data_IF_539436718751
#
_entry.id   IF_539436718751
#
_cell.length_a   1.000
_cell.length_b   1.000
_cell.length_c   1.000
_cell.angle_alpha   90.00
_cell.angle_beta   90.00
_cell.angle_gamma   90.00
#
_symmetry.space_group_name_H-M   'P 1'
#
loop_
_entity.id
_entity.type
_entity.pdbx_description
1 polymer ?
2 water ?
#
# COMPACT_ATOMS: atom_id res chain seq x y z
N UNK A 2 -17.27 11.10 10.56
CA UNK A 2 -17.40 10.34 11.81
C UNK A 2 -18.81 9.78 11.96
N UNK A 3 -19.80 10.69 12.00
CA UNK A 3 -21.19 10.24 12.10
C UNK A 3 -21.62 9.48 10.86
N UNK A 4 -21.09 9.85 9.69
CA UNK A 4 -21.43 9.15 8.46
C UNK A 4 -20.78 7.76 8.44
N UNK A 5 -19.56 7.64 8.97
CA UNK A 5 -18.88 6.36 8.99
C UNK A 5 -19.57 5.37 9.93
N UNK A 6 -20.06 5.86 11.08
CA UNK A 6 -20.80 4.99 11.98
C UNK A 6 -22.09 4.50 11.35
N UNK A 7 -22.70 5.33 10.51
CA UNK A 7 -23.91 4.90 9.79
C UNK A 7 -23.58 3.87 8.73
N UNK A 8 -22.45 4.05 8.04
CA UNK A 8 -22.07 3.11 6.99
C UNK A 8 -21.66 1.75 7.57
N UNK A 9 -21.00 1.77 8.73
CA UNK A 9 -20.57 0.52 9.35
C UNK A 9 -21.77 -0.34 9.75
N UNK A 10 -22.89 0.28 10.13
CA UNK A 10 -24.07 -0.50 10.47
C UNK A 10 -24.70 -1.11 9.22
N UNK A 11 -24.67 -0.38 8.10
CA UNK A 11 -25.20 -0.92 6.85
C UNK A 11 -24.31 -2.02 6.31
N UNK A 12 -22.99 -1.84 6.36
CA UNK A 12 -22.08 -2.86 5.85
C UNK A 12 -22.06 -4.10 6.73
N UNK A 13 -22.48 -4.00 8.00
CA UNK A 13 -22.48 -5.17 8.88
C UNK A 13 -23.38 -6.28 8.33
N UNK A 14 -24.40 -5.92 7.56
CA UNK A 14 -25.27 -6.91 6.93
C UNK A 14 -25.06 -7.04 5.43
N UNK A 15 -24.33 -6.11 4.81
CA UNK A 15 -24.10 -6.13 3.36
C UNK A 15 -22.73 -6.66 3.03
N UNK A 16 -21.70 -6.16 3.71
CA UNK A 16 -20.31 -6.60 3.49
C UNK A 16 -19.55 -6.42 4.78
N UNK A 17 -19.71 -7.35 5.73
CA UNK A 17 -19.09 -7.18 7.06
C UNK A 17 -17.58 -7.09 7.04
N UNK A 18 -16.91 -7.62 6.01
CA UNK A 18 -15.46 -7.45 5.92
C UNK A 18 -15.10 -5.98 5.74
N UNK A 19 -15.80 -5.29 4.85
CA UNK A 19 -15.57 -3.86 4.67
C UNK A 19 -16.08 -3.06 5.85
N UNK A 20 -17.14 -3.54 6.51
CA UNK A 20 -17.64 -2.84 7.68
C UNK A 20 -16.64 -2.80 8.82
N UNK A 21 -15.84 -3.86 8.98
CA UNK A 21 -14.79 -3.85 9.99
C UNK A 21 -13.70 -2.86 9.64
N UNK A 22 -13.47 -2.62 8.35
CA UNK A 22 -12.49 -1.60 7.96
C UNK A 22 -13.01 -0.20 8.25
N UNK A 23 -14.32 0.02 8.08
CA UNK A 23 -14.90 1.30 8.45
C UNK A 23 -14.77 1.54 9.95
N UNK A 24 -14.97 0.49 10.75
CA UNK A 24 -14.79 0.60 12.19
C UNK A 24 -13.34 0.86 12.56
N UNK A 25 -12.39 0.40 11.73
CA UNK A 25 -10.99 0.70 11.97
C UNK A 25 -10.73 2.20 11.82
N UNK A 26 -11.29 2.82 10.78
CA UNK A 26 -11.11 4.26 10.59
C UNK A 26 -11.78 5.04 11.71
N UNK A 27 -12.94 4.55 12.19
CA UNK A 27 -13.62 5.20 13.31
C UNK A 27 -12.75 5.16 14.56
N UNK A 28 -12.06 4.03 14.78
CA UNK A 28 -11.14 3.95 15.91
C UNK A 28 -9.98 4.91 15.77
N UNK A 29 -9.44 5.04 14.56
CA UNK A 29 -8.33 5.96 14.33
C UNK A 29 -8.77 7.41 14.56
N UNK A 30 -10.00 7.73 14.19
CA UNK A 30 -10.53 9.07 14.44
C UNK A 30 -10.78 9.26 15.94
N UNK A 31 -11.26 8.22 16.62
CA UNK A 31 -11.55 8.35 18.05
C UNK A 31 -10.30 8.58 18.88
N UNK A 32 -9.15 8.12 18.40
CA UNK A 32 -7.89 8.34 19.11
C UNK A 32 -6.98 9.31 18.38
N UNK A 33 -7.58 10.16 17.56
CA UNK A 33 -6.80 11.11 16.77
C UNK A 33 -6.09 12.13 17.65
N UNK A 34 -6.75 12.57 18.72
CA UNK A 34 -6.17 13.61 19.57
C UNK A 34 -4.96 13.10 20.35
N UNK A 35 -4.90 11.79 20.62
CA UNK A 35 -3.75 11.23 21.34
C UNK A 35 -2.47 11.35 20.51
N UNK A 36 -2.56 11.06 19.21
CA UNK A 36 -1.43 11.17 18.30
C UNK A 36 -1.95 11.33 16.88
N UNK A 37 -1.94 12.55 16.33
CA UNK A 37 -2.47 12.74 14.97
C UNK A 37 -1.55 12.20 13.88
N UNK A 38 -0.26 12.04 14.16
CA UNK A 38 0.64 11.46 13.17
C UNK A 38 0.42 9.96 13.04
N UNK A 39 0.15 9.28 14.16
CA UNK A 39 -0.16 7.86 14.10
C UNK A 39 -1.54 7.61 13.50
N UNK A 40 -2.48 8.55 13.68
CA UNK A 40 -3.79 8.40 13.07
C UNK A 40 -3.73 8.53 11.55
N UNK A 41 -2.86 9.42 11.06
CA UNK A 41 -2.69 9.58 9.62
C UNK A 41 -2.05 8.33 9.02
N UNK A 42 -1.00 7.82 9.66
CA UNK A 42 -0.36 6.61 9.17
C UNK A 42 -1.32 5.43 9.22
N UNK A 43 -2.12 5.32 10.28
CA UNK A 43 -3.11 4.26 10.35
C UNK A 43 -4.19 4.38 9.30
N UNK A 44 -4.55 5.61 8.94
CA UNK A 44 -5.54 5.81 7.89
C UNK A 44 -4.99 5.41 6.52
N UNK A 45 -3.70 5.67 6.28
CA UNK A 45 -3.08 5.26 5.04
C UNK A 45 -3.07 3.75 4.91
N UNK A 46 -2.78 3.05 6.01
CA UNK A 46 -2.78 1.59 5.98
C UNK A 46 -4.17 1.05 5.69
N UNK A 47 -5.19 1.59 6.35
CA UNK A 47 -6.54 1.06 6.22
C UNK A 47 -7.09 1.31 4.82
N UNK A 48 -6.84 2.49 4.26
CA UNK A 48 -7.34 2.78 2.91
C UNK A 48 -6.65 1.90 1.87
N UNK A 49 -5.38 1.57 2.07
CA UNK A 49 -4.71 0.65 1.17
C UNK A 49 -5.34 -0.74 1.26
N UNK A 50 -5.54 -1.23 2.48
CA UNK A 50 -6.17 -2.53 2.65
C UNK A 50 -7.63 -2.52 2.19
N UNK A 51 -8.30 -1.38 2.31
CA UNK A 51 -9.67 -1.28 1.80
C UNK A 51 -9.69 -1.33 0.28
N UNK A 52 -8.72 -0.68 -0.37
CA UNK A 52 -8.64 -0.74 -1.83
C UNK A 52 -8.30 -2.15 -2.30
N UNK A 53 -7.43 -2.85 -1.56
CA UNK A 53 -7.14 -4.25 -1.88
C UNK A 53 -8.37 -5.13 -1.68
N UNK A 54 -9.14 -4.87 -0.63
CA UNK A 54 -10.35 -5.65 -0.39
C UNK A 54 -11.38 -5.41 -1.48
N UNK A 55 -11.44 -4.19 -2.02
CA UNK A 55 -12.40 -3.88 -3.07
C UNK A 55 -12.06 -4.61 -4.37
N UNK A 56 -10.77 -4.63 -4.74
CA UNK A 56 -10.35 -5.35 -5.94
C UNK A 56 -10.66 -6.83 -5.81
N UNK A 57 -10.43 -7.40 -4.63
CA UNK A 57 -10.73 -8.81 -4.40
C UNK A 57 -12.21 -9.10 -4.61
N UNK A 58 -13.08 -8.18 -4.18
CA UNK A 58 -14.52 -8.40 -4.33
C UNK A 58 -14.95 -8.28 -5.79
N UNK A 59 -14.26 -7.46 -6.58
CA UNK A 59 -14.57 -7.34 -7.99
C UNK A 59 -14.32 -8.66 -8.71
N UNK A 60 -13.18 -9.28 -8.42
CA UNK A 60 -12.87 -10.59 -9.00
C UNK A 60 -13.83 -11.67 -8.50
N UNK A 61 -14.27 -11.55 -7.25
CA UNK A 61 -15.24 -12.52 -6.72
C UNK A 61 -16.59 -12.36 -7.37
N UNK A 62 -17.04 -11.13 -7.59
CA UNK A 62 -18.31 -10.88 -8.28
C UNK A 62 -18.23 -11.19 -9.77
N UNK A 63 -17.04 -11.39 -10.32
CA UNK A 63 -16.85 -11.77 -11.72
C UNK A 63 -15.97 -13.00 -11.76
N UNK A 64 -16.52 -14.17 -11.40
CA UNK A 64 -15.67 -15.37 -11.27
C UNK A 64 -15.03 -15.81 -12.57
N UNK A 65 -15.73 -15.69 -13.69
CA UNK A 65 -15.18 -16.15 -14.96
C UNK A 65 -13.97 -15.35 -15.40
N UNK A 66 -13.74 -14.21 -14.73
CA UNK A 66 -12.54 -13.38 -15.05
C UNK A 66 -11.34 -14.02 -14.36
N UNK A 67 -11.57 -14.94 -13.44
CA UNK A 67 -10.46 -15.66 -12.78
C UNK A 67 -10.19 -16.97 -13.54
N UNK A 69 -7.90 -17.55 -16.77
CA UNK A 69 -6.43 -17.58 -16.93
C UNK A 69 -5.82 -16.71 -15.84
N UNK A 70 -5.12 -17.27 -14.83
CA UNK A 70 -4.64 -16.48 -13.70
C UNK A 70 -3.53 -15.50 -14.08
N UNK A 71 -2.66 -15.91 -15.01
CA UNK A 71 -1.52 -15.03 -15.36
C UNK A 71 -2.03 -13.89 -16.23
N UNK A 72 -3.11 -14.12 -16.96
CA UNK A 72 -3.69 -13.06 -17.79
C UNK A 72 -4.32 -12.02 -16.86
N UNK A 73 -4.92 -12.50 -15.76
CA UNK A 73 -5.60 -11.58 -14.85
C UNK A 73 -4.60 -10.64 -14.18
N UNK A 74 -3.34 -11.06 -14.06
CA UNK A 74 -2.33 -10.26 -13.34
C UNK A 74 -2.22 -8.86 -13.93
N UNK A 75 -1.88 -8.77 -15.21
CA UNK A 75 -1.77 -7.46 -15.86
C UNK A 75 -3.11 -6.76 -15.99
N UNK A 76 -4.22 -7.50 -15.86
CA UNK A 76 -5.53 -6.88 -15.96
C UNK A 76 -5.91 -6.18 -14.67
N UNK A 77 -5.55 -6.75 -13.53
CA UNK A 77 -5.80 -6.09 -12.24
C UNK A 77 -4.96 -4.82 -12.13
N UNK A 78 -3.70 -4.88 -12.60
CA UNK A 78 -2.86 -3.69 -12.58
C UNK A 78 -3.42 -2.60 -13.49
N UNK A 79 -3.99 -2.99 -14.63
CA UNK A 79 -4.59 -2.01 -15.53
C UNK A 79 -5.89 -1.44 -14.96
N UNK A 80 -6.57 -2.21 -14.11
CA UNK A 80 -7.81 -1.73 -13.49
C UNK A 80 -7.55 -0.90 -12.24
N UNK A 81 -6.35 -0.98 -11.67
CA UNK A 81 -5.98 -0.19 -10.50
C UNK A 81 -5.30 1.12 -10.86
N UNK A 82 -5.15 1.43 -12.14
CA UNK A 82 -4.52 2.66 -12.57
C UNK A 82 -5.20 3.17 -13.83
N UNK A 83 -5.39 4.49 -13.90
CA UNK A 83 -6.02 5.10 -15.05
C UNK A 83 -7.50 4.76 -15.18
N UNK A 86 -9.21 0.11 -20.58
CA UNK A 86 -10.47 0.46 -19.93
C UNK A 86 -11.05 -0.73 -19.18
N UNK A 87 -12.30 -0.57 -18.72
CA UNK A 87 -12.95 -1.65 -17.98
C UNK A 87 -13.33 -2.77 -18.94
N UNK A 88 -13.08 -4.03 -18.59
CA UNK A 88 -13.52 -5.13 -19.47
C UNK A 88 -15.03 -5.13 -19.64
N UNK A 89 -15.46 -5.54 -20.83
CA UNK A 89 -16.88 -5.46 -21.16
C UNK A 89 -17.72 -6.42 -20.34
N UNK A 90 -17.15 -7.57 -19.95
CA UNK A 90 -17.88 -8.56 -19.19
C UNK A 90 -17.94 -8.26 -17.70
N UNK A 91 -17.37 -7.14 -17.26
CA UNK A 91 -17.36 -6.81 -15.84
C UNK A 91 -18.76 -6.38 -15.38
N UNK A 92 -19.25 -6.98 -14.31
CA UNK A 92 -20.59 -6.66 -13.81
C UNK A 92 -20.64 -5.22 -13.33
N UNK A 93 -21.87 -4.69 -13.28
CA UNK A 93 -22.06 -3.29 -12.89
C UNK A 93 -21.50 -3.01 -11.50
N UNK A 94 -21.75 -3.92 -10.55
CA UNK A 94 -21.19 -3.75 -9.22
C UNK A 94 -19.67 -3.81 -9.24
N UNK A 95 -19.09 -4.60 -10.14
CA UNK A 95 -17.65 -4.66 -10.26
C UNK A 95 -17.04 -3.36 -10.75
N UNK A 96 -17.78 -2.61 -11.57
CA UNK A 96 -17.28 -1.34 -12.07
C UNK A 96 -17.20 -0.30 -10.96
N UNK A 97 -18.26 -0.22 -10.14
CA UNK A 97 -18.28 0.74 -9.04
C UNK A 97 -17.22 0.40 -8.01
N UNK A 98 -17.09 -0.88 -7.66
CA UNK A 98 -16.12 -1.28 -6.63
C UNK A 98 -14.70 -1.15 -7.13
N UNK A 99 -14.47 -1.32 -8.43
CA UNK A 99 -13.12 -1.13 -8.97
C UNK A 99 -12.75 0.36 -8.99
N UNK A 100 -13.71 1.22 -9.35
CA UNK A 100 -13.45 2.66 -9.32
C UNK A 100 -13.22 3.14 -7.89
N UNK A 101 -13.97 2.60 -6.94
CA UNK A 101 -13.78 3.00 -5.54
C UNK A 101 -12.41 2.58 -5.02
N UNK A 102 -11.90 1.45 -5.49
CA UNK A 102 -10.57 1.01 -5.07
C UNK A 102 -9.49 1.95 -5.59
N UNK A 103 -9.66 2.45 -6.82
CA UNK A 103 -8.69 3.39 -7.37
C UNK A 103 -8.72 4.70 -6.60
N UNK A 104 -9.91 5.20 -6.26
CA UNK A 104 -10.02 6.45 -5.54
C UNK A 104 -9.39 6.36 -4.15
N UNK A 105 -9.58 5.24 -3.46
CA UNK A 105 -8.96 5.07 -2.15
C UNK A 105 -7.45 4.99 -2.27
N UNK A 106 -6.94 4.34 -3.31
CA UNK A 106 -5.51 4.20 -3.48
C UNK A 106 -4.85 5.55 -3.77
N UNK A 107 -5.45 6.34 -4.67
CA UNK A 107 -4.90 7.65 -4.98
C UNK A 107 -4.98 8.58 -3.77
N UNK A 108 -6.07 8.48 -3.00
CA UNK A 108 -6.20 9.31 -1.80
C UNK A 108 -5.19 8.92 -0.74
N UNK A 109 -4.96 7.61 -0.57
CA UNK A 109 -3.96 7.16 0.39
C UNK A 109 -2.56 7.54 -0.04
N UNK A 110 -2.27 7.49 -1.34
CA UNK A 110 -0.96 7.89 -1.83
C UNK A 110 -0.73 9.39 -1.66
N UNK A 111 -1.75 10.21 -1.97
CA UNK A 111 -1.61 11.65 -1.77
C UNK A 111 -1.43 11.98 -0.30
N UNK A 112 -2.18 11.32 0.58
CA UNK A 112 -2.01 11.56 2.01
C UNK A 112 -0.62 11.15 2.47
N UNK A 113 -0.08 10.07 1.89
CA UNK A 113 1.28 9.67 2.23
C UNK A 113 2.30 10.71 1.78
N UNK A 114 2.09 11.28 0.59
CA UNK A 114 3.02 12.28 0.08
C UNK A 114 2.99 13.55 0.92
N UNK A 115 1.80 13.95 1.39
CA UNK A 115 1.70 15.14 2.23
C UNK A 115 2.37 14.92 3.58
N UNK A 116 2.21 13.72 4.15
CA UNK A 116 2.84 13.42 5.44
C UNK A 116 4.36 13.32 5.31
N UNK A 117 4.84 12.70 4.23
CA UNK A 117 6.28 12.53 4.06
C UNK A 117 6.98 13.87 3.85
N UNK A 118 6.44 14.70 2.95
CA UNK A 118 7.06 15.98 2.63
C UNK A 118 6.99 16.98 3.77
N UNK A 119 6.34 16.65 4.88
CA UNK A 119 6.21 17.59 5.97
C UNK A 119 5.24 18.71 5.71
N UNK A 120 4.16 18.44 4.98
CA UNK A 120 3.15 19.45 4.69
C UNK A 120 2.51 19.93 5.99
N UNK A 121 2.35 21.25 6.12
CA UNK A 121 1.86 21.86 7.35
C UNK A 121 0.48 21.33 7.73
N UNK A 122 -0.52 21.69 6.93
CA UNK A 122 -1.91 21.31 7.22
C UNK A 122 -2.08 19.82 6.97
N UNK A 123 -1.59 19.03 7.93
CA UNK A 123 -1.78 17.59 7.87
C UNK A 123 -3.21 17.19 8.23
N UNK A 124 -3.84 17.94 9.13
CA UNK A 124 -5.24 17.65 9.49
C UNK A 124 -6.16 17.89 8.30
N UNK A 125 -5.94 18.98 7.55
CA UNK A 125 -6.72 19.21 6.35
C UNK A 125 -6.42 18.16 5.29
N UNK A 126 -5.16 17.72 5.20
CA UNK A 126 -4.81 16.67 4.25
C UNK A 126 -5.50 15.36 4.61
N UNK A 127 -5.63 15.05 5.90
CA UNK A 127 -6.33 13.85 6.32
C UNK A 127 -7.83 13.98 6.11
N UNK A 128 -8.38 15.18 6.28
CA UNK A 128 -9.81 15.39 6.04
C UNK A 128 -10.15 15.19 4.57
N UNK A 129 -9.24 15.52 3.66
CA UNK A 129 -9.49 15.27 2.24
C UNK A 129 -9.50 13.78 1.95
N UNK A 130 -8.60 13.02 2.58
CA UNK A 130 -8.58 11.57 2.40
C UNK A 130 -9.80 10.92 3.04
N UNK A 131 -10.21 11.41 4.21
CA UNK A 131 -11.41 10.89 4.85
C UNK A 131 -12.65 11.13 3.99
N UNK A 132 -12.72 12.30 3.34
CA UNK A 132 -13.87 12.59 2.48
C UNK A 132 -13.92 11.64 1.29
N UNK A 133 -12.76 11.23 0.77
CA UNK A 133 -12.74 10.27 -0.33
C UNK A 133 -13.15 8.89 0.17
N UNK A 134 -12.67 8.51 1.36
CA UNK A 134 -13.02 7.20 1.91
C UNK A 134 -14.51 7.09 2.20
N UNK A 135 -15.11 8.17 2.70
CA UNK A 135 -16.54 8.15 3.01
C UNK A 135 -17.35 8.03 1.72
N UNK A 136 -17.02 8.84 0.71
CA UNK A 136 -17.79 8.84 -0.52
C UNK A 136 -17.63 7.54 -1.29
N UNK A 137 -16.45 6.92 -1.23
CA UNK A 137 -16.25 5.65 -1.93
C UNK A 137 -17.01 4.52 -1.24
N UNK A 138 -17.00 4.50 0.10
CA UNK A 138 -17.74 3.46 0.83
C UNK A 138 -19.23 3.60 0.59
N UNK A 139 -19.73 4.84 0.42
CA UNK A 139 -21.14 5.03 0.12
C UNK A 139 -21.51 4.44 -1.23
N UNK A 140 -20.68 4.68 -2.25
CA UNK A 140 -20.98 4.13 -3.57
C UNK A 140 -20.89 2.61 -3.58
N UNK A 141 -19.98 2.03 -2.80
CA UNK A 141 -19.86 0.58 -2.73
C UNK A 141 -21.10 -0.02 -2.06
N UNK A 142 -21.58 0.61 -0.99
CA UNK A 142 -22.76 0.10 -0.30
C UNK A 142 -24.01 0.20 -1.18
N UNK A 143 -24.09 1.23 -2.02
CA UNK A 143 -25.26 1.38 -2.88
C UNK A 143 -25.25 0.36 -4.01
N UNK A 144 -24.07 0.07 -4.57
CA UNK A 144 -24.00 -0.89 -5.66
C UNK A 144 -24.28 -2.31 -5.18
N UNK A 145 -23.86 -2.65 -3.96
CA UNK A 145 -24.11 -3.98 -3.44
C UNK A 145 -25.58 -4.19 -3.12
N UNK A 146 -26.30 -3.13 -2.75
CA UNK A 146 -27.71 -3.27 -2.44
C UNK A 146 -28.53 -3.58 -3.69
N UNK A 147 -28.23 -2.91 -4.80
CA UNK A 147 -28.94 -3.13 -6.05
C UNK A 147 -28.50 -4.40 -6.76
N UNK A 148 -27.44 -5.05 -6.30
CA UNK A 148 -26.93 -6.27 -6.93
C UNK A 148 -27.85 -7.45 -6.65
N UNK B 3 17.14 -17.55 4.29
CA UNK B 3 18.46 -17.49 4.89
C UNK B 3 19.21 -16.27 4.38
N UNK B 4 18.94 -15.90 3.13
CA UNK B 4 19.52 -14.67 2.58
C UNK B 4 19.07 -13.45 3.37
N UNK B 5 17.82 -13.44 3.82
CA UNK B 5 17.33 -12.34 4.63
C UNK B 5 17.98 -12.34 6.01
N UNK B 6 18.34 -13.52 6.53
CA UNK B 6 19.03 -13.58 7.81
C UNK B 6 20.41 -12.94 7.74
N UNK B 7 21.15 -13.21 6.65
CA UNK B 7 22.43 -12.54 6.45
C UNK B 7 22.23 -11.04 6.25
N UNK B 8 21.13 -10.66 5.58
CA UNK B 8 20.83 -9.24 5.40
C UNK B 8 20.40 -8.60 6.72
N UNK B 9 19.60 -9.31 7.52
CA UNK B 9 19.14 -8.75 8.78
C UNK B 9 20.30 -8.48 9.73
N UNK B 10 21.30 -9.39 9.74
CA UNK B 10 22.48 -9.16 10.56
C UNK B 10 23.21 -7.90 10.11
N UNK B 11 23.44 -7.75 8.81
CA UNK B 11 24.16 -6.59 8.30
C UNK B 11 23.34 -5.31 8.44
N UNK B 12 22.01 -5.41 8.33
CA UNK B 12 21.18 -4.21 8.43
C UNK B 12 21.16 -3.65 9.85
N UNK B 13 21.34 -4.48 10.86
CA UNK B 13 21.31 -4.01 12.24
C UNK B 13 22.42 -2.99 12.53
N UNK B 14 23.37 -2.85 11.62
CA UNK B 14 24.41 -1.81 11.70
C UNK B 14 24.24 -0.73 10.65
N UNK B 15 23.85 -1.10 9.42
CA UNK B 15 23.72 -0.10 8.36
C UNK B 15 22.42 0.68 8.53
N UNK B 16 21.34 -0.02 8.88
CA UNK B 16 20.03 0.62 9.04
C UNK B 16 19.13 -0.27 9.89
N UNK B 17 19.10 -0.08 11.21
CA UNK B 17 18.34 -1.00 12.07
C UNK B 17 16.85 -1.04 11.79
N UNK B 18 16.26 0.08 11.39
CA UNK B 18 14.82 0.10 11.11
C UNK B 18 14.47 -0.82 9.95
N UNK B 19 15.28 -0.79 8.89
CA UNK B 19 15.03 -1.67 7.75
C UNK B 19 15.25 -3.13 8.13
N UNK B 20 16.26 -3.39 8.98
CA UNK B 20 16.47 -4.75 9.46
C UNK B 20 15.30 -5.27 10.28
N UNK B 21 14.63 -4.38 11.01
CA UNK B 21 13.43 -4.78 11.74
C UNK B 21 12.34 -5.28 10.79
N UNK B 22 12.13 -4.56 9.69
CA UNK B 22 11.12 -4.97 8.72
C UNK B 22 11.54 -6.25 7.99
N UNK B 23 12.84 -6.43 7.75
CA UNK B 23 13.31 -7.67 7.13
C UNK B 23 13.06 -8.85 8.06
N UNK B 24 13.21 -8.62 9.37
CA UNK B 24 12.91 -9.68 10.33
C UNK B 24 11.44 -10.02 10.37
N UNK B 25 10.56 -9.04 10.10
CA UNK B 25 9.14 -9.35 10.00
C UNK B 25 8.85 -10.23 8.79
N UNK B 26 9.55 -10.00 7.69
CA UNK B 26 9.38 -10.84 6.50
C UNK B 26 9.82 -12.27 6.80
N UNK B 27 10.91 -12.43 7.55
CA UNK B 27 11.39 -13.75 7.90
C UNK B 27 10.34 -14.51 8.72
N UNK B 28 9.77 -13.84 9.72
CA UNK B 28 8.74 -14.48 10.55
C UNK B 28 7.53 -14.88 9.72
N UNK B 29 7.16 -14.07 8.74
CA UNK B 29 6.05 -14.42 7.86
C UNK B 29 6.38 -15.63 6.98
N UNK B 30 7.67 -15.93 6.80
CA UNK B 30 8.06 -17.09 6.01
C UNK B 30 8.09 -18.36 6.86
N UNK B 31 8.60 -18.26 8.09
CA UNK B 31 8.66 -19.43 8.95
C UNK B 31 7.26 -19.89 9.35
N UNK B 32 6.35 -18.95 9.58
CA UNK B 32 4.97 -19.24 9.87
C UNK B 32 4.09 -19.38 8.65
N UNK B 33 4.68 -19.47 7.46
CA UNK B 33 3.89 -19.63 6.24
C UNK B 33 3.14 -20.95 6.21
N UNK B 34 3.59 -21.95 6.96
CA UNK B 34 2.91 -23.24 6.99
C UNK B 34 1.56 -23.14 7.70
N UNK B 35 1.41 -22.20 8.63
CA UNK B 35 0.17 -22.11 9.40
C UNK B 35 -0.97 -21.56 8.55
N UNK B 36 -0.71 -20.46 7.83
CA UNK B 36 -1.74 -19.81 7.01
C UNK B 36 -1.05 -19.11 5.85
N UNK B 37 -1.00 -19.75 4.66
CA UNK B 37 -0.40 -19.07 3.50
C UNK B 37 -1.12 -17.79 3.11
N UNK B 38 -2.45 -17.75 3.21
CA UNK B 38 -3.18 -16.54 2.84
C UNK B 38 -2.84 -15.40 3.77
N UNK B 39 -2.75 -15.67 5.08
CA UNK B 39 -2.39 -14.63 6.03
C UNK B 39 -0.93 -14.23 5.89
N UNK B 40 -0.06 -15.17 5.49
CA UNK B 40 1.34 -14.85 5.30
C UNK B 40 1.54 -13.93 4.09
N UNK B 41 0.76 -14.14 3.03
CA UNK B 41 0.87 -13.30 1.85
C UNK B 41 0.37 -11.89 2.15
N UNK B 42 -0.80 -11.79 2.80
CA UNK B 42 -1.33 -10.48 3.16
C UNK B 42 -0.40 -9.74 4.11
N UNK B 43 0.36 -10.47 4.92
CA UNK B 43 1.35 -9.81 5.77
C UNK B 43 2.55 -9.34 4.99
N UNK B 44 2.98 -10.12 3.99
CA UNK B 44 4.10 -9.72 3.16
C UNK B 44 3.78 -8.50 2.31
N UNK B 45 2.53 -8.38 1.86
CA UNK B 45 2.15 -7.22 1.04
C UNK B 45 2.24 -5.94 1.87
N UNK B 46 1.68 -5.97 3.08
CA UNK B 46 1.66 -4.76 3.91
C UNK B 46 3.05 -4.44 4.45
N UNK B 47 3.88 -5.45 4.69
CA UNK B 47 5.23 -5.21 5.17
C UNK B 47 6.11 -4.62 4.08
N UNK B 48 5.95 -5.09 2.84
CA UNK B 48 6.74 -4.53 1.74
C UNK B 48 6.32 -3.10 1.45
N UNK B 49 5.03 -2.80 1.60
CA UNK B 49 4.57 -1.42 1.45
C UNK B 49 5.09 -0.53 2.58
N UNK B 50 5.08 -1.04 3.81
CA UNK B 50 5.69 -0.30 4.91
C UNK B 50 7.17 -0.07 4.67
N UNK B 51 7.85 -1.06 4.08
CA UNK B 51 9.27 -0.89 3.74
C UNK B 51 9.45 0.21 2.70
N UNK B 52 8.52 0.30 1.74
CA UNK B 52 8.60 1.36 0.74
C UNK B 52 8.34 2.73 1.35
N UNK B 53 7.41 2.81 2.31
CA UNK B 53 7.21 4.07 3.02
C UNK B 53 8.42 4.44 3.86
N UNK B 54 9.16 3.45 4.36
CA UNK B 54 10.37 3.72 5.11
C UNK B 54 11.51 4.16 4.20
N UNK B 55 11.59 3.58 2.99
CA UNK B 55 12.62 3.99 2.05
C UNK B 55 12.42 5.43 1.60
N UNK B 56 11.16 5.83 1.39
CA UNK B 56 10.87 7.19 0.94
C UNK B 56 11.20 8.20 2.02
N UNK B 57 10.90 7.87 3.28
CA UNK B 57 11.28 8.76 4.38
C UNK B 57 12.79 8.93 4.46
N UNK B 58 13.55 7.85 4.23
CA UNK B 58 15.00 7.96 4.24
C UNK B 58 15.51 8.77 3.07
N UNK B 59 14.79 8.75 1.94
CA UNK B 59 15.18 9.55 0.78
C UNK B 59 15.14 11.04 1.12
N UNK B 60 14.07 11.48 1.77
CA UNK B 60 13.97 12.88 2.16
C UNK B 60 14.99 13.22 3.24
N UNK B 61 15.27 12.27 4.13
CA UNK B 61 16.27 12.49 5.17
C UNK B 61 17.66 12.67 4.57
N UNK B 62 17.97 11.90 3.54
CA UNK B 62 19.26 12.02 2.86
C UNK B 62 19.33 13.19 1.91
N UNK B 63 18.18 13.79 1.56
CA UNK B 63 18.12 14.96 0.69
C UNK B 63 17.37 16.07 1.44
N UNK B 64 18.03 16.72 2.40
CA UNK B 64 17.34 17.73 3.22
C UNK B 64 16.96 18.99 2.46
N UNK B 65 17.47 19.18 1.24
CA UNK B 65 17.07 20.35 0.45
C UNK B 65 15.61 20.31 0.06
N UNK B 66 15.00 19.12 0.02
CA UNK B 66 13.59 18.99 -0.30
C UNK B 66 12.69 19.39 0.85
N UNK B 67 13.19 19.37 2.09
CA UNK B 67 12.41 19.77 3.25
C UNK B 67 12.09 21.26 3.26
N UNK B 68 12.73 22.05 2.39
CA UNK B 68 12.52 23.49 2.36
C UNK B 68 11.23 23.86 1.65
N UNK B 69 10.73 23.01 0.75
CA UNK B 69 9.52 23.28 -0.03
C UNK B 69 8.62 22.05 0.05
N UNK B 70 7.71 22.01 1.04
CA UNK B 70 6.83 20.84 1.16
C UNK B 70 5.85 20.69 0.01
N UNK B 71 5.52 21.78 -0.70
CA UNK B 71 4.57 21.68 -1.81
C UNK B 71 5.18 20.90 -2.98
N UNK B 72 6.41 21.24 -3.36
CA UNK B 72 7.05 20.55 -4.48
C UNK B 72 7.44 19.13 -4.10
N UNK B 73 7.86 18.92 -2.85
CA UNK B 73 8.25 17.59 -2.42
C UNK B 73 7.03 16.67 -2.32
N UNK B 74 5.89 17.20 -1.91
CA UNK B 74 4.67 16.39 -1.87
C UNK B 74 4.29 15.89 -3.26
N UNK B 75 4.41 16.76 -4.27
CA UNK B 75 4.20 16.32 -5.64
C UNK B 75 5.29 15.37 -6.09
N UNK B 76 6.49 15.50 -5.55
CA UNK B 76 7.58 14.59 -5.91
C UNK B 76 7.34 13.19 -5.35
N UNK B 77 6.92 13.11 -4.09
CA UNK B 77 6.64 11.82 -3.48
C UNK B 77 5.40 11.18 -4.11
N UNK B 78 4.41 12.00 -4.45
CA UNK B 78 3.20 11.46 -5.08
C UNK B 78 3.49 10.90 -6.47
N UNK B 79 4.49 11.44 -7.16
CA UNK B 79 4.89 10.86 -8.43
C UNK B 79 5.67 9.57 -8.23
N UNK B 80 6.33 9.42 -7.07
CA UNK B 80 7.03 8.17 -6.77
C UNK B 80 6.04 7.07 -6.40
N UNK B 81 5.03 7.40 -5.60
CA UNK B 81 4.05 6.41 -5.17
C UNK B 81 3.16 5.95 -6.31
N UNK B 82 2.95 6.81 -7.31
CA UNK B 82 2.06 6.47 -8.41
C UNK B 82 2.70 5.42 -9.32
N UNK B 83 1.90 4.93 -10.27
CA UNK B 83 2.38 3.96 -11.23
C UNK B 83 3.46 4.50 -12.16
N UNK B 84 3.55 5.82 -12.30
CA UNK B 84 4.61 6.40 -13.13
C UNK B 84 5.97 6.10 -12.55
N UNK B 85 6.18 6.40 -11.26
CA UNK B 85 7.44 6.14 -10.60
C UNK B 85 8.61 6.84 -11.26
N UNK B 86 8.49 8.16 -11.43
CA UNK B 86 9.53 8.95 -12.10
C UNK B 86 10.56 9.35 -11.05
N UNK B 87 11.71 8.69 -11.06
CA UNK B 87 12.77 8.98 -10.11
C UNK B 87 13.47 10.26 -10.54
N UNK B 88 13.50 11.28 -9.69
CA UNK B 88 14.18 12.53 -10.07
C UNK B 88 15.68 12.33 -10.15
N UNK B 89 16.30 13.05 -11.09
CA UNK B 89 17.72 12.89 -11.34
C UNK B 89 18.60 13.80 -10.49
N UNK B 90 18.01 14.70 -9.72
CA UNK B 90 18.81 15.61 -8.89
C UNK B 90 18.99 15.09 -7.46
N UNK B 91 18.44 13.94 -7.13
CA UNK B 91 18.62 13.37 -5.80
C UNK B 91 20.06 12.91 -5.62
N UNK B 92 20.41 12.62 -4.37
CA UNK B 92 21.73 12.07 -4.08
C UNK B 92 21.82 10.63 -4.60
N UNK B 93 23.04 10.09 -4.57
CA UNK B 93 23.25 8.73 -5.06
C UNK B 93 22.46 7.72 -4.25
N UNK B 94 22.53 7.82 -2.92
CA UNK B 94 21.73 6.94 -2.08
C UNK B 94 20.24 7.24 -2.21
N UNK B 95 19.88 8.49 -2.48
CA UNK B 95 18.48 8.83 -2.63
C UNK B 95 17.86 8.22 -3.87
N UNK B 96 18.60 8.20 -4.97
CA UNK B 96 18.10 7.59 -6.21
C UNK B 96 17.94 6.09 -6.05
N UNK B 97 18.90 5.43 -5.41
CA UNK B 97 18.84 3.97 -5.25
C UNK B 97 17.68 3.58 -4.35
N UNK B 98 17.54 4.28 -3.22
CA UNK B 98 16.47 3.96 -2.29
C UNK B 98 15.09 4.28 -2.87
N UNK B 99 14.99 5.34 -3.69
CA UNK B 99 13.72 5.67 -4.31
C UNK B 99 13.30 4.61 -5.32
N UNK B 100 14.25 4.11 -6.11
CA UNK B 100 13.93 3.06 -7.07
C UNK B 100 13.57 1.76 -6.36
N UNK B 101 14.26 1.46 -5.25
CA UNK B 101 13.91 0.28 -4.47
C UNK B 101 12.53 0.41 -3.85
N UNK B 102 12.10 1.63 -3.54
CA UNK B 102 10.76 1.83 -3.00
C UNK B 102 9.69 1.56 -4.05
N UNK B 103 9.94 1.99 -5.29
CA UNK B 103 9.00 1.69 -6.37
C UNK B 103 9.01 0.21 -6.68
N UNK B 104 10.18 -0.44 -6.65
CA UNK B 104 10.25 -1.87 -6.93
C UNK B 104 9.51 -2.68 -5.88
N UNK B 105 9.61 -2.27 -4.61
CA UNK B 105 8.87 -2.95 -3.55
C UNK B 105 7.36 -2.76 -3.72
N UNK B 106 6.93 -1.54 -4.04
CA UNK B 106 5.50 -1.28 -4.19
C UNK B 106 4.94 -2.00 -5.40
N UNK B 107 5.66 -1.98 -6.53
CA UNK B 107 5.18 -2.68 -7.72
C UNK B 107 5.13 -4.19 -7.49
N UNK B 108 6.09 -4.74 -6.76
CA UNK B 108 6.04 -6.16 -6.43
C UNK B 108 4.96 -6.46 -5.42
N UNK B 109 4.65 -5.50 -4.53
CA UNK B 109 3.56 -5.70 -3.58
C UNK B 109 2.21 -5.70 -4.27
N UNK B 110 2.00 -4.78 -5.22
CA UNK B 110 0.76 -4.77 -5.98
C UNK B 110 0.61 -6.02 -6.83
N UNK B 111 1.71 -6.49 -7.42
CA UNK B 111 1.65 -7.69 -8.25
C UNK B 111 1.26 -8.91 -7.42
N UNK B 112 1.86 -9.06 -6.24
CA UNK B 112 1.49 -10.16 -5.36
C UNK B 112 0.04 -10.04 -4.90
N UNK B 113 -0.44 -8.82 -4.69
CA UNK B 113 -1.86 -8.61 -4.40
C UNK B 113 -2.73 -9.04 -5.58
N UNK B 114 -2.29 -8.73 -6.81
CA UNK B 114 -3.06 -9.12 -7.98
C UNK B 114 -3.18 -10.63 -8.09
N UNK B 115 -2.09 -11.35 -7.80
CA UNK B 115 -2.13 -12.81 -7.81
C UNK B 115 -3.04 -13.35 -6.73
N UNK B 116 -3.01 -12.73 -5.54
CA UNK B 116 -3.85 -13.20 -4.45
C UNK B 116 -5.32 -12.96 -4.74
N UNK B 117 -5.65 -11.79 -5.29
CA UNK B 117 -7.04 -11.49 -5.62
C UNK B 117 -7.54 -12.26 -6.84
N UNK B 118 -6.63 -12.78 -7.66
CA UNK B 118 -7.00 -13.55 -8.84
C UNK B 118 -7.18 -15.04 -8.56
N UNK B 119 -6.95 -15.48 -7.32
CA UNK B 119 -7.08 -16.88 -7.00
C UNK B 119 -5.99 -17.69 -7.66
N UNK B 120 -4.75 -17.22 -7.54
CA UNK B 120 -3.62 -17.89 -8.19
C UNK B 120 -3.39 -19.27 -7.57
N UNK B 121 -3.78 -19.45 -6.31
CA UNK B 121 -3.70 -20.74 -5.60
C UNK B 121 -2.25 -21.19 -5.39
N UNK B 122 -1.34 -20.73 -6.24
CA UNK B 122 0.08 -21.04 -6.09
C UNK B 122 0.79 -19.88 -5.39
N UNK B 123 0.38 -19.65 -4.15
CA UNK B 123 0.84 -18.47 -3.41
C UNK B 123 2.33 -18.54 -3.08
N UNK B 124 2.86 -19.75 -2.87
CA UNK B 124 4.28 -19.88 -2.55
C UNK B 124 5.14 -19.42 -3.72
N UNK B 125 4.75 -19.77 -4.95
CA UNK B 125 5.47 -19.26 -6.11
C UNK B 125 5.29 -17.76 -6.27
N UNK B 126 4.09 -17.25 -6.02
CA UNK B 126 3.85 -15.82 -6.10
C UNK B 126 4.61 -15.07 -5.01
N UNK B 127 4.60 -15.60 -3.78
CA UNK B 127 5.33 -14.96 -2.69
C UNK B 127 6.83 -15.03 -2.92
N UNK B 128 7.33 -16.11 -3.51
CA UNK B 128 8.76 -16.20 -3.78
C UNK B 128 9.20 -15.19 -4.82
N UNK B 129 8.31 -14.82 -5.74
CA UNK B 129 8.65 -13.82 -6.75
C UNK B 129 8.73 -12.43 -6.12
N UNK B 130 7.74 -12.07 -5.31
CA UNK B 130 7.81 -10.80 -4.58
C UNK B 130 8.97 -10.81 -3.59
N UNK B 131 9.30 -11.99 -3.04
CA UNK B 131 10.43 -12.09 -2.13
C UNK B 131 11.74 -11.81 -2.85
N UNK B 132 11.87 -12.27 -4.09
CA UNK B 132 13.10 -12.03 -4.85
C UNK B 132 13.31 -10.55 -5.11
N UNK B 133 12.23 -9.81 -5.39
CA UNK B 133 12.35 -8.37 -5.58
C UNK B 133 12.69 -7.69 -4.27
N UNK B 134 12.11 -8.17 -3.17
CA UNK B 134 12.37 -7.55 -1.87
C UNK B 134 13.83 -7.74 -1.43
N UNK B 135 14.37 -8.95 -1.62
CA UNK B 135 15.74 -9.21 -1.20
C UNK B 135 16.71 -8.36 -2.01
N UNK B 136 16.54 -8.32 -3.33
CA UNK B 136 17.43 -7.54 -4.18
C UNK B 136 17.32 -6.05 -3.91
N UNK B 137 16.12 -5.56 -3.59
CA UNK B 137 15.97 -4.15 -3.27
C UNK B 137 16.63 -3.82 -1.94
N UNK B 138 16.52 -4.72 -0.95
CA UNK B 138 17.14 -4.49 0.35
C UNK B 138 18.66 -4.47 0.23
N UNK B 139 19.22 -5.33 -0.63
CA UNK B 139 20.67 -5.36 -0.81
C UNK B 139 21.17 -4.04 -1.41
N UNK B 140 20.46 -3.52 -2.42
CA UNK B 140 20.85 -2.25 -3.02
C UNK B 140 20.76 -1.10 -2.01
N UNK B 141 19.79 -1.15 -1.10
CA UNK B 141 19.66 -0.10 -0.10
C UNK B 141 20.77 -0.20 0.93
N UNK B 142 21.04 -1.41 1.42
CA UNK B 142 22.09 -1.59 2.42
C UNK B 142 23.46 -1.20 1.88
N UNK B 143 23.73 -1.53 0.61
CA UNK B 143 25.00 -1.17 0.01
C UNK B 143 25.12 0.34 -0.18
N UNK B 144 24.05 0.97 -0.67
CA UNK B 144 24.08 2.40 -0.92
C UNK B 144 24.32 3.19 0.35
N UNK B 145 23.66 2.80 1.45
CA UNK B 145 23.86 3.48 2.72
C UNK B 145 25.24 3.20 3.29
N UNK B 146 25.84 2.04 2.95
CA UNK B 146 27.18 1.74 3.41
C UNK B 146 28.21 2.63 2.72
N UNK B 147 28.06 2.86 1.43
CA UNK B 147 28.97 3.76 0.72
C UNK B 147 28.75 5.21 1.12
N UNK B 148 27.50 5.58 1.44
CA UNK B 148 27.21 6.95 1.83
C UNK B 148 27.89 7.31 3.15
N UNK B 149 27.97 6.35 4.08
CA UNK B 149 28.59 6.56 5.38
C UNK B 149 30.11 6.52 5.34
N UNK B 150 30.71 6.64 4.15
CA UNK B 150 32.16 6.63 4.02
C UNK B 150 32.64 7.74 3.09
#
# INVERSE_FOLDING_TARGET
>A
GKEELEKLAKELSKVWPELGKLVEEVIKLIEGRSKDPKAAVEGLIETMRRAADLLIEKVLELNPALKDDPARTAALVERLLAGTGEIPSFLSEAGRVLAEAAVAMREAADRLRAELAAGNEDLSAAADEALAVFVEAVRRVAAALLEHHHHHH
>B
GKEELEKLAKELSKVWPELGKLVEEVIKLIEGRSKDPKAAVEGLIETMRRAADLLIEKVLELNPALKDDPARTAALVERLLAGTGEIPSFLSEAGRVLAEAAVAMREAADRLRAELAAGNEDLSAAADEALAVFVEAVRRVAAALLEHHHHHH
#
